data_IF_024744714615
#
_entry.id   IF_024744714615
#
_cell.length_a   1.000
_cell.length_b   1.000
_cell.length_c   1.000
_cell.angle_alpha   90.00
_cell.angle_beta   90.00
_cell.angle_gamma   90.00
#
_symmetry.space_group_name_H-M   'P 1'
#
loop_
_entity.id
_entity.type
_entity.pdbx_description
1 polymer ?
#
# COMPACT_ATOMS: atom_id res chain seq x y z
N UNK A 1 11.82 14.26 -14.46
CA UNK A 1 11.60 13.11 -14.04
C UNK A 1 11.98 13.21 -12.17
N UNK A 2 11.55 13.76 -11.38
CA UNK A 2 12.33 14.01 -10.16
C UNK A 2 12.10 12.56 -9.68
N UNK A 3 13.19 11.79 -8.96
CA UNK A 3 13.21 10.35 -8.49
C UNK A 3 13.63 10.33 -7.02
N UNK A 4 13.05 10.79 -5.78
CA UNK A 4 13.42 10.60 -4.74
C UNK A 4 14.38 9.60 -4.06
N UNK A 5 15.70 10.22 -3.43
CA UNK A 5 16.58 9.14 -3.28
C UNK A 5 16.95 9.91 -1.57
N UNK A 6 16.46 8.23 -0.20
CA UNK A 6 16.91 9.02 0.83
C UNK A 6 18.32 9.92 0.77
N UNK A 7 17.90 10.61 2.09
CA UNK A 7 19.20 11.46 2.31
C UNK A 7 20.71 10.41 2.78
N UNK A 8 20.65 9.57 3.19
CA UNK A 8 21.72 8.67 3.00
C UNK A 8 22.90 7.65 2.18
N UNK A 9 21.99 8.28 0.65
CA UNK A 9 22.10 7.62 -0.89
C UNK A 9 22.29 6.32 -0.97
N UNK A 10 21.41 5.74 -0.28
CA UNK A 10 21.00 4.18 0.04
C UNK A 10 19.97 3.96 -1.75
N UNK A 11 19.63 2.90 -1.74
CA UNK A 11 18.36 2.63 -2.84
C UNK A 11 17.51 2.45 -2.00
N UNK A 12 16.59 3.65 -2.19
CA UNK A 12 15.04 3.37 -1.64
C UNK A 12 14.27 1.91 -2.03
N UNK A 13 13.99 1.62 -0.70
CA UNK A 13 13.14 1.10 -0.94
C UNK A 13 11.36 1.25 -0.87
N UNK A 14 10.86 0.77 -1.90
CA UNK A 14 9.50 1.36 -2.08
C UNK A 14 8.60 0.05 -1.18
N UNK A 15 7.69 0.66 -0.75
CA UNK A 15 6.28 0.47 0.09
C UNK A 15 5.00 0.70 -1.20
N UNK A 16 3.95 -0.07 -1.34
CA UNK A 16 2.87 0.46 -1.86
C UNK A 16 1.43 0.24 -0.91
N UNK A 17 0.44 1.05 -0.86
CA UNK A 17 -0.98 1.14 -0.23
C UNK A 17 -1.73 1.35 -1.35
N UNK A 18 -2.76 0.44 -1.49
CA UNK A 18 -4.14 0.46 -2.55
C UNK A 18 -5.38 0.52 -1.69
N UNK A 19 -5.91 2.00 -1.90
CA UNK A 19 -6.61 2.32 -1.16
C UNK A 19 -8.50 2.58 -1.53
N UNK A 20 -9.39 1.38 -1.47
CA UNK A 20 -10.63 1.61 -1.83
C UNK A 20 -11.65 1.26 -0.99
N UNK A 21 -12.87 2.31 -1.34
CA UNK A 21 -14.15 1.97 -0.76
C UNK A 21 -14.82 1.03 -1.36
N UNK A 22 -14.80 0.67 -2.34
CA UNK A 22 -15.76 -0.64 -3.08
C UNK A 22 -15.05 -1.69 -3.08
N UNK A 23 -13.78 -2.45 -2.44
CA UNK A 23 -13.25 -3.37 -2.24
C UNK A 23 -12.25 -3.28 -2.95
N UNK A 24 -11.90 -4.64 -3.49
CA UNK A 24 -10.78 -4.83 -4.79
C UNK A 24 -11.04 -6.26 -5.74
N UNK A 25 -10.41 -6.04 -7.07
CA UNK A 25 -10.95 -7.62 -7.45
C UNK A 25 -10.05 -8.39 -7.48
N UNK A 26 -10.15 -9.98 -6.99
CA UNK A 26 -9.45 -10.92 -6.61
C UNK A 26 -8.13 -10.88 -7.23
N UNK A 27 -7.72 -10.53 -8.57
CA UNK A 27 -6.62 -10.60 -9.31
C UNK A 27 -5.93 -9.16 -8.38
N UNK A 28 -6.27 -8.44 -7.67
CA UNK A 28 -5.47 -7.41 -7.13
C UNK A 28 -5.39 -7.77 -5.80
N UNK A 29 -6.26 -8.68 -5.00
CA UNK A 29 -5.69 -9.46 -3.82
C UNK A 29 -4.49 -10.19 -3.79
N UNK A 30 -5.10 -10.92 -5.30
CA UNK A 30 -3.89 -11.90 -5.34
C UNK A 30 -2.15 -11.51 -5.76
N UNK A 31 -2.39 -10.67 -6.67
CA UNK A 31 -0.94 -9.68 -6.24
C UNK A 31 -0.71 -9.30 -4.74
N UNK A 32 -1.41 -8.40 -4.10
CA UNK A 32 -1.25 -8.32 -2.98
C UNK A 32 -0.92 -9.61 -1.82
N UNK A 33 -1.28 -10.53 -2.44
CA UNK A 33 -0.89 -11.66 -1.30
C UNK A 33 0.68 -12.54 -1.77
N UNK A 34 1.00 -11.62 -2.93
CA UNK A 34 2.52 -12.49 -3.29
C UNK A 34 3.72 -11.55 -2.99
N UNK A 35 3.22 -9.88 -2.94
CA UNK A 35 3.92 -9.12 -2.70
C UNK A 35 3.63 -8.53 -1.47
N UNK A 36 5.20 -8.77 -0.72
CA UNK A 36 5.46 -8.60 0.35
C UNK A 36 5.55 -6.76 0.68
N UNK A 37 5.51 -6.14 -0.29
CA UNK A 37 5.64 -4.85 -0.44
C UNK A 37 4.51 -3.98 -0.76
N UNK A 38 3.27 -4.73 -0.94
CA UNK A 38 1.63 -4.15 -1.46
C UNK A 38 0.74 -4.37 0.23
N UNK A 39 0.24 -3.43 0.23
CA UNK A 39 -0.90 -3.43 1.49
C UNK A 39 -2.53 -2.93 0.62
N UNK A 40 -3.32 -3.74 1.28
CA UNK A 40 -4.51 -3.13 0.51
C UNK A 40 -5.70 -2.70 1.54
N UNK A 41 -6.00 -1.65 1.46
CA UNK A 41 -6.72 -0.76 2.88
C UNK A 41 -8.11 -0.49 2.26
N UNK A 42 -9.40 -1.05 2.92
CA UNK A 42 -10.64 -0.74 2.32
C UNK A 42 -10.96 0.18 3.64
N UNK A 43 -11.87 0.93 3.53
CA UNK A 43 -12.63 2.03 4.23
C UNK A 43 -12.94 1.72 5.72
N UNK A 44 -13.14 0.11 5.83
CA UNK A 44 -14.02 -0.23 7.20
C UNK A 44 -12.01 0.12 7.74
N UNK A 45 -10.89 -0.68 7.55
CA UNK A 45 -9.81 -0.49 7.88
C UNK A 45 -9.06 0.94 8.19
N UNK A 46 -9.45 1.95 7.49
CA UNK A 46 -9.28 3.50 7.91
C UNK A 46 -9.87 3.87 8.97
N UNK A 47 -11.87 4.05 8.83
CA UNK A 47 -12.53 3.87 9.97
C UNK A 47 -11.64 3.27 11.30
N UNK A 48 -11.55 2.46 11.38
CA UNK A 48 -11.20 1.45 12.29
C UNK A 48 -10.16 2.30 13.09
N UNK A 49 -9.33 2.88 12.11
CA UNK A 49 -7.95 3.41 13.22
C UNK A 49 -8.36 4.80 13.33
N UNK A 50 -9.66 5.64 13.02
CA UNK A 50 -9.84 6.63 12.97
C UNK A 50 -10.27 6.55 15.09
N UNK A 51 -11.19 5.47 14.90
CA UNK A 51 -12.36 5.46 16.35
C UNK A 51 -11.55 5.13 17.29
N UNK A 52 -10.18 4.70 17.58
CA UNK A 52 -9.59 4.15 18.94
C UNK A 52 -8.69 5.21 19.50
#
# INVERSE_FOLDING_TARGET
MVDWHPDSGDTPNYEYALFSRAGFTASVEEVASERDDLRLFTVEDVVGLLTD
#
